data_IF_295302054602
#
_entry.id   IF_295302054602
#
_cell.length_a   1.000
_cell.length_b   1.000
_cell.length_c   1.000
_cell.angle_alpha   90.00
_cell.angle_beta   90.00
_cell.angle_gamma   90.00
#
_symmetry.space_group_name_H-M   'P 1'
#
loop_
_entity.id
_entity.type
_entity.pdbx_description
1 polymer ?
#
# COMPACT_ATOMS: atom_id res chain seq x y z
N UNK A 1 32.62 -11.05 -46.23
CA UNK A 1 32.62 -9.75 -45.32
C UNK A 1 32.42 -10.46 -43.44
N UNK A 2 32.84 -9.94 -43.11
CA UNK A 2 32.87 -9.91 -41.42
C UNK A 2 30.82 -10.19 -40.77
N UNK A 3 29.86 -9.69 -41.90
CA UNK A 3 28.66 -9.25 -41.47
C UNK A 3 28.36 -10.50 -41.20
N UNK A 4 27.69 -11.18 -40.16
CA UNK A 4 27.03 -11.96 -39.61
C UNK A 4 27.44 -12.59 -38.21
N UNK A 5 28.59 -13.17 -37.78
CA UNK A 5 29.28 -13.44 -36.75
C UNK A 5 28.95 -12.34 -35.55
N UNK A 6 28.76 -12.61 -34.61
CA UNK A 6 28.54 -12.06 -33.27
C UNK A 6 29.90 -12.80 -32.42
N UNK A 7 30.25 -11.39 -32.07
CA UNK A 7 31.59 -11.69 -31.14
C UNK A 7 30.71 -11.78 -30.28
N UNK A 8 31.66 -12.96 -28.79
CA UNK A 8 31.28 -12.84 -27.30
C UNK A 8 30.96 -11.73 -26.71
N UNK A 9 32.05 -10.41 -27.09
CA UNK A 9 32.17 -8.76 -26.75
C UNK A 9 30.44 -8.29 -27.03
N UNK A 10 30.16 -8.53 -27.95
CA UNK A 10 28.43 -7.74 -28.71
C UNK A 10 27.61 -8.54 -27.87
N UNK A 11 27.44 -9.72 -27.94
CA UNK A 11 26.15 -10.54 -27.17
C UNK A 11 26.43 -9.92 -25.61
N UNK A 12 27.62 -10.12 -24.99
CA UNK A 12 27.69 -9.79 -23.95
C UNK A 12 26.98 -8.32 -23.69
N UNK A 13 27.38 -7.82 -24.29
CA UNK A 13 27.09 -6.13 -24.51
C UNK A 13 25.84 -5.60 -24.65
N UNK A 14 24.85 -6.70 -25.46
CA UNK A 14 23.22 -6.40 -25.54
C UNK A 14 22.78 -7.16 -24.49
N UNK A 15 23.37 -8.39 -24.09
CA UNK A 15 22.51 -9.15 -22.88
C UNK A 15 22.75 -7.90 -21.29
N UNK A 16 23.67 -7.34 -20.79
CA UNK A 16 23.35 -6.27 -19.99
C UNK A 16 22.83 -5.38 -20.33
N UNK A 17 22.95 -4.70 -21.70
CA UNK A 17 22.19 -3.73 -22.03
C UNK A 17 20.56 -4.14 -21.38
N UNK A 18 19.76 -5.34 -22.09
CA UNK A 18 18.48 -6.09 -21.78
C UNK A 18 18.53 -6.04 -20.65
N UNK A 19 19.08 -6.15 -19.52
CA UNK A 19 18.87 -6.89 -18.05
C UNK A 19 18.79 -5.42 -17.46
N UNK A 20 19.87 -4.38 -18.16
CA UNK A 20 19.85 -3.16 -17.59
C UNK A 20 18.43 -2.37 -17.64
N UNK A 21 17.54 -2.94 -18.79
CA UNK A 21 16.27 -2.31 -19.19
C UNK A 21 15.53 -2.94 -18.29
N UNK A 22 15.43 -4.45 -18.38
CA UNK A 22 14.45 -5.05 -17.52
C UNK A 22 14.46 -4.37 -16.15
N UNK A 23 15.66 -4.02 -15.24
CA UNK A 23 15.92 -3.76 -14.33
C UNK A 23 15.13 -2.51 -13.94
N UNK A 24 15.72 -1.39 -14.95
CA UNK A 24 15.26 -0.23 -14.88
C UNK A 24 13.33 -0.43 -14.94
N UNK A 25 13.08 -0.82 -15.91
CA UNK A 25 11.40 -1.26 -16.21
C UNK A 25 10.76 -1.28 -14.70
N UNK A 26 11.64 -2.57 -14.41
CA UNK A 26 11.13 -3.32 -12.99
C UNK A 26 10.79 -1.86 -11.67
N UNK A 27 11.95 -1.59 -11.68
CA UNK A 27 11.97 -0.10 -10.90
C UNK A 27 10.79 0.88 -11.44
N UNK A 28 11.27 1.26 -12.04
CA UNK A 28 9.59 2.28 -12.53
C UNK A 28 8.45 1.58 -12.33
N UNK A 29 8.11 0.42 -12.67
CA UNK A 29 6.78 -0.91 -12.26
C UNK A 29 6.32 -0.61 -10.54
N UNK A 30 7.54 -0.77 -10.07
CA UNK A 30 7.35 -0.49 -8.50
C UNK A 30 6.95 0.69 -7.98
N UNK A 31 7.40 2.02 -8.78
CA UNK A 31 7.61 3.47 -8.72
C UNK A 31 6.01 3.91 -8.59
N UNK A 32 5.68 3.40 -9.74
CA UNK A 32 3.98 3.90 -9.93
C UNK A 32 3.24 2.78 -9.62
N UNK A 33 3.38 1.89 -8.70
CA UNK A 33 2.49 0.86 -8.27
C UNK A 33 1.58 1.93 -7.38
N UNK A 34 0.76 2.24 -7.20
CA UNK A 34 -0.65 2.30 -6.07
C UNK A 34 -1.36 1.46 -5.23
N UNK A 35 -1.25 1.60 -4.18
CA UNK A 35 -2.67 1.01 -2.99
C UNK A 35 -3.73 2.75 -2.91
N UNK A 36 -4.78 1.76 -3.11
CA UNK A 36 -5.88 3.09 -3.23
C UNK A 36 -6.89 2.33 -1.83
N UNK A 37 -7.38 3.10 -1.00
CA UNK A 37 -7.80 3.11 0.06
C UNK A 37 -9.24 4.33 0.25
N UNK A 38 -9.96 3.97 -0.21
CA UNK A 38 -11.85 4.13 -0.34
C UNK A 38 -12.15 4.48 1.07
N UNK A 39 -13.34 4.89 1.31
CA UNK A 39 -14.31 5.44 2.75
C UNK A 39 -15.54 5.61 2.10
N UNK A 40 -16.41 5.81 2.97
CA UNK A 40 -17.69 5.79 2.61
C UNK A 40 -18.04 7.15 1.90
N UNK A 41 -17.46 8.16 1.93
CA UNK A 41 -17.51 9.35 1.63
C UNK A 41 -15.76 9.70 1.13
N UNK A 42 -15.81 11.15 0.40
CA UNK A 42 -14.41 11.79 0.23
C UNK A 42 -13.88 11.60 -0.79
N UNK A 43 -12.52 11.76 -1.43
CA UNK A 43 -11.41 11.25 -2.28
C UNK A 43 -11.12 9.69 -1.93
N UNK A 44 -10.56 8.92 -2.98
CA UNK A 44 -10.06 7.58 -2.56
C UNK A 44 -8.45 7.96 -2.20
N UNK A 45 -8.22 7.70 -0.97
CA UNK A 45 -6.73 7.62 -0.40
C UNK A 45 -5.74 7.25 -1.55
N UNK A 46 -4.91 7.63 -2.47
CA UNK A 46 -3.51 6.73 -3.18
C UNK A 46 -2.63 7.10 -2.09
N UNK A 47 -1.40 5.94 -1.82
CA UNK A 47 -0.57 5.40 -1.38
C UNK A 47 0.54 5.08 -2.54
N UNK A 48 1.79 5.34 -2.52
CA UNK A 48 2.65 4.64 -3.34
C UNK A 48 3.54 3.52 -2.51
N UNK A 49 4.08 2.66 -3.06
CA UNK A 49 5.08 2.10 -1.89
C UNK A 49 6.29 2.70 -1.68
N UNK A 50 6.10 2.24 -0.24
CA UNK A 50 6.94 2.72 1.05
C UNK A 50 6.20 4.34 1.80
N UNK A 51 4.68 4.63 1.20
CA UNK A 51 4.30 5.49 1.60
C UNK A 51 3.46 5.18 3.00
N UNK A 52 3.49 5.91 4.15
CA UNK A 52 2.50 5.79 5.02
C UNK A 52 1.27 5.99 4.74
N UNK A 53 0.19 5.02 5.28
CA UNK A 53 -1.24 5.12 5.59
C UNK A 53 -1.59 5.88 6.81
N UNK A 54 -2.34 7.07 7.31
CA UNK A 54 -2.09 6.92 8.23
C UNK A 54 -4.08 7.12 9.00
N UNK A 55 -4.07 6.23 9.68
CA UNK A 55 -5.55 6.47 10.23
C UNK A 55 -5.67 7.21 11.73
N UNK A 56 -6.70 8.10 11.62
CA UNK A 56 -6.51 8.94 13.00
C UNK A 56 -8.03 9.55 13.66
N UNK A 57 -8.10 8.86 14.62
CA UNK A 57 -9.09 9.65 15.68
C UNK A 57 -9.52 10.64 16.12
N UNK A 58 -8.70 11.36 16.72
CA UNK A 58 -8.11 12.81 17.19
C UNK A 58 -8.22 12.67 18.66
N UNK A 59 -8.13 11.87 19.08
CA UNK A 59 -7.36 11.54 21.12
C UNK A 59 -6.20 11.11 20.62
N UNK A 60 -5.21 11.86 21.49
CA UNK A 60 -4.20 11.72 21.34
C UNK A 60 -3.49 10.95 22.47
N UNK A 61 -4.15 11.08 23.92
CA UNK A 61 -3.58 10.29 25.08
C UNK A 61 -3.88 9.32 25.31
N UNK A 62 -3.04 8.00 25.44
CA UNK A 62 -3.78 6.81 24.97
C UNK A 62 -4.56 6.34 26.65
N UNK A 63 -4.29 7.17 27.19
CA UNK A 63 -4.97 6.88 29.17
C UNK A 63 -6.85 6.93 28.52
N UNK A 64 -6.61 7.97 27.65
CA UNK A 64 -8.33 8.68 27.42
C UNK A 64 -8.62 7.57 26.35
N UNK A 65 -8.42 6.68 25.58
CA UNK A 65 -8.87 5.39 24.88
C UNK A 65 -9.23 4.00 25.39
N UNK A 66 -10.68 4.37 24.94
CA UNK A 66 -10.94 2.81 25.08
C UNK A 66 -11.07 1.57 24.35
N UNK A 67 -10.45 0.23 25.34
CA UNK A 67 -9.78 -1.15 24.18
C UNK A 67 -11.64 -1.88 23.78
N UNK A 68 -11.67 -2.38 23.10
CA UNK A 68 -12.63 -3.62 22.47
C UNK A 68 -13.83 -3.04 22.11
N UNK A 69 -14.18 -1.97 22.17
CA UNK A 69 -15.17 -0.86 21.89
C UNK A 69 -15.42 -1.19 19.59
N UNK A 70 -14.60 -1.26 19.50
CA UNK A 70 -14.40 -1.16 17.98
C UNK A 70 -14.17 -2.51 17.54
N UNK A 71 -14.94 -2.90 16.77
CA UNK A 71 -15.10 -4.20 15.97
C UNK A 71 -14.53 -3.93 14.62
N UNK A 72 -13.36 -5.02 13.68
CA UNK A 72 -13.28 -4.69 12.40
C UNK A 72 -13.89 -6.25 12.06
N UNK A 73 -14.14 -6.15 10.80
CA UNK A 73 -15.30 -7.19 9.70
C UNK A 73 -14.89 -7.19 8.24
N UNK A 74 -13.58 -8.13 7.90
CA UNK A 74 -13.52 -8.27 6.83
C UNK A 74 -14.72 -8.72 5.97
N UNK A 75 -14.69 -8.14 4.89
CA UNK A 75 -15.78 -8.52 4.25
C UNK A 75 -15.62 -10.19 2.81
N UNK A 76 -14.15 -10.10 2.75
CA UNK A 76 -13.43 -10.73 1.99
C UNK A 76 -13.59 -10.26 0.50
N UNK A 77 -14.30 -9.06 0.10
CA UNK A 77 -13.95 -8.55 -1.09
C UNK A 77 -13.38 -7.13 -1.28
N UNK A 78 -12.38 -6.91 -0.01
CA UNK A 78 -11.68 -5.82 -0.54
C UNK A 78 -11.67 -4.74 0.76
N UNK A 79 -13.35 -5.10 1.53
CA UNK A 79 -13.97 -3.82 2.47
C UNK A 79 -13.70 -4.48 3.88
N UNK A 80 -12.75 -3.92 4.74
CA UNK A 80 -12.82 -3.86 6.47
C UNK A 80 -13.95 -2.82 7.18
N UNK A 81 -14.87 -3.55 7.17
CA UNK A 81 -16.52 -2.82 8.12
C UNK A 81 -15.78 -2.74 9.70
N UNK A 82 -15.61 -0.90 10.02
CA UNK A 82 -15.40 -0.75 11.46
C UNK A 82 -16.90 -0.46 11.78
N UNK A 83 -16.81 -1.32 13.24
CA UNK A 83 -18.10 -1.26 13.80
C UNK A 83 -17.97 -0.96 15.31
N UNK A 84 -18.90 -0.32 15.85
CA UNK A 84 -19.42 -0.25 17.04
C UNK A 84 -20.05 -1.48 17.77
N UNK A 85 -19.11 -1.44 19.18
CA UNK A 85 -19.62 -2.89 20.09
C UNK A 85 -21.00 -2.58 20.48
N UNK A 86 -22.01 -3.08 20.82
CA UNK A 86 -23.38 -3.23 21.43
C UNK A 86 -23.57 -2.87 22.44
N UNK A 87 -22.71 -3.09 23.23
CA UNK A 87 -22.86 -2.87 24.51
C UNK A 87 -21.44 -1.77 24.53
N UNK A 88 -21.35 -1.03 24.82
CA UNK A 88 -20.51 0.13 24.88
C UNK A 88 -19.25 -0.03 26.52
N UNK A 89 -17.85 -0.15 26.81
CA UNK A 89 -17.60 -0.22 28.09
C UNK A 89 -16.26 0.91 28.24
N UNK A 90 -16.67 1.71 29.36
CA UNK A 90 -15.02 2.30 29.63
C UNK A 90 -15.09 3.85 29.22
N UNK A 91 -16.43 4.12 29.12
CA UNK A 91 -16.75 5.61 28.56
C UNK A 91 -17.03 6.05 30.08
N UNK A 92 -16.19 7.27 29.86
CA UNK A 92 -16.12 8.79 30.84
C UNK A 92 -17.81 9.14 31.21
N UNK A 93 -18.09 9.45 29.64
CA UNK A 93 -19.02 10.53 29.44
C UNK A 93 -19.89 9.68 27.92
N UNK A 94 -21.25 10.26 27.68
CA UNK A 94 -21.76 9.60 26.44
C UNK A 94 -22.83 10.77 26.70
N UNK A 95 -22.72 12.10 25.78
CA UNK A 95 -24.30 13.24 25.93
C UNK A 95 -25.05 13.06 24.61
#
# INVERSE_FOLDING_TARGET
GKDGVATTQNVAKAINEAVTKANTNNAQALADAEHKFDGDTGTTSVRKHGEVLSIKGGVTTPADLTTGNIGVVSDGAGTLNVRLAKALTGLTSAT
#
